data_IF_357344130671
#
_entry.id   IF_357344130671
#
_cell.length_a   1.000
_cell.length_b   1.000
_cell.length_c   1.000
_cell.angle_alpha   90.00
_cell.angle_beta   90.00
_cell.angle_gamma   90.00
#
_symmetry.space_group_name_H-M   'P 1'
#
loop_
_entity.id
_entity.type
_entity.pdbx_description
1 polymer ?
#
# COMPACT_ATOMS: atom_id res chain seq x y z
N UNK A 1 -14.22 -45.20 -16.15
CA UNK A 1 -14.71 -44.98 -14.45
C UNK A 1 -13.37 -45.22 -13.33
N UNK A 2 -12.76 -43.51 -13.81
CA UNK A 2 -13.16 -42.47 -12.92
C UNK A 2 -12.17 -43.00 -11.01
N UNK A 3 -11.15 -42.21 -10.63
CA UNK A 3 -11.07 -40.89 -11.00
C UNK A 3 -9.64 -40.63 -10.60
N UNK A 4 -8.86 -39.83 -11.45
CA UNK A 4 -7.74 -39.31 -11.12
C UNK A 4 -7.74 -38.14 -9.77
N UNK A 5 -7.51 -38.23 -8.71
CA UNK A 5 -7.13 -37.37 -7.98
C UNK A 5 -5.64 -37.01 -7.73
N UNK A 6 -5.10 -35.47 -8.05
CA UNK A 6 -4.02 -35.59 -7.80
C UNK A 6 -3.58 -35.49 -6.35
N UNK A 7 -2.38 -35.84 -6.26
CA UNK A 7 -1.30 -35.35 -5.12
C UNK A 7 -1.13 -34.37 -5.16
N UNK A 8 -1.52 -33.54 -3.60
CA UNK A 8 -1.52 -31.98 -3.33
C UNK A 8 0.51 -32.09 -3.38
N UNK A 9 0.82 -31.43 -4.32
CA UNK A 9 2.47 -31.24 -4.36
C UNK A 9 3.33 -30.25 -2.56
N UNK A 10 3.92 -31.31 -2.03
CA UNK A 10 4.48 -31.13 -0.76
C UNK A 10 4.82 -29.59 -0.31
N UNK A 11 4.32 -28.90 0.70
CA UNK A 11 4.16 -27.57 0.94
C UNK A 11 5.76 -27.52 1.27
N UNK A 12 6.82 -26.87 0.32
CA UNK A 12 7.79 -27.16 0.65
C UNK A 12 8.25 -25.95 1.92
N UNK A 13 9.01 -26.36 2.63
CA UNK A 13 9.47 -25.42 3.79
C UNK A 13 10.78 -24.72 3.56
N UNK A 14 11.09 -24.69 2.44
CA UNK A 14 12.09 -24.18 1.96
C UNK A 14 12.31 -22.46 2.14
N UNK A 15 13.45 -22.18 2.75
CA UNK A 15 13.70 -20.74 3.13
C UNK A 15 14.24 -20.42 1.55
N UNK A 16 13.52 -19.35 1.44
CA UNK A 16 14.06 -18.58 -0.02
C UNK A 16 15.70 -18.60 -0.73
N UNK A 17 15.96 -19.12 -1.52
CA UNK A 17 17.63 -19.09 -1.98
C UNK A 17 18.00 -17.98 -1.87
N UNK A 18 17.79 -16.59 -1.87
CA UNK A 18 18.17 -15.51 -1.25
C UNK A 18 18.75 -15.36 0.07
N UNK A 19 17.62 -15.50 1.30
CA UNK A 19 18.40 -15.54 2.17
C UNK A 19 19.96 -16.32 2.39
N UNK A 20 20.29 -17.53 1.71
CA UNK A 20 21.32 -17.52 1.61
C UNK A 20 22.74 -16.88 1.06
N UNK A 21 22.05 -16.06 0.36
CA UNK A 21 23.03 -15.27 -0.85
C UNK A 21 23.45 -14.33 -0.24
N UNK A 22 22.85 -13.76 1.03
CA UNK A 22 23.57 -12.72 2.09
C UNK A 22 25.34 -12.35 2.50
N UNK A 23 25.78 -13.24 2.11
CA UNK A 23 27.22 -13.22 2.54
C UNK A 23 27.87 -12.25 2.18
N UNK A 24 27.71 -12.12 0.41
CA UNK A 24 28.84 -11.62 -0.51
C UNK A 24 28.72 -10.16 -0.58
N UNK A 25 29.07 -8.86 0.23
CA UNK A 25 29.47 -7.38 0.58
C UNK A 25 29.66 -6.78 -1.14
N UNK A 26 28.92 -7.21 -2.30
CA UNK A 26 28.34 -6.34 -3.21
C UNK A 26 28.44 -4.78 -3.05
N UNK A 27 29.36 -4.01 -3.57
CA UNK A 27 29.41 -2.30 -3.41
C UNK A 27 28.52 -1.94 -4.29
N UNK A 28 27.28 -1.64 -4.41
CA UNK A 28 26.33 -1.20 -5.02
C UNK A 28 27.16 0.25 -5.61
N UNK A 29 26.54 0.24 -7.27
CA UNK A 29 27.14 1.81 -8.02
C UNK A 29 25.57 2.69 -7.77
N UNK A 30 25.74 4.20 -7.80
CA UNK A 30 24.94 4.80 -8.33
C UNK A 30 24.21 4.54 -8.90
N UNK A 31 22.22 4.75 -9.03
CA UNK A 31 21.83 4.66 -10.17
C UNK A 31 21.31 3.21 -10.03
N UNK A 32 21.62 2.04 -9.41
CA UNK A 32 21.35 0.69 -9.14
C UNK A 32 20.08 0.27 -8.10
N UNK A 33 18.82 -0.80 -8.49
CA UNK A 33 18.23 -0.74 -7.87
C UNK A 33 18.44 -1.53 -6.80
N UNK A 34 18.60 -1.61 -5.43
CA UNK A 34 18.67 -2.60 -4.37
C UNK A 34 17.53 -3.26 -4.37
N UNK A 35 17.61 -5.19 -4.33
CA UNK A 35 17.08 -5.98 -4.45
C UNK A 35 16.08 -6.45 -3.14
N UNK A 36 16.56 -5.49 -2.04
CA UNK A 36 16.17 -5.64 -0.92
C UNK A 36 14.96 -5.00 -0.83
N UNK A 37 14.79 -4.10 -1.70
CA UNK A 37 14.09 -2.53 -1.68
C UNK A 37 12.08 -3.25 -2.20
N UNK A 38 12.24 -4.42 -2.71
CA UNK A 38 11.12 -4.84 -3.29
C UNK A 38 10.22 -5.27 -3.05
N UNK A 39 10.67 -6.40 -1.95
CA UNK A 39 9.98 -7.19 -0.74
C UNK A 39 8.85 -6.14 0.06
N UNK A 40 8.78 -4.82 0.13
CA UNK A 40 8.75 -3.84 1.24
C UNK A 40 9.17 -4.61 2.48
N UNK A 41 10.43 -5.16 2.23
CA UNK A 41 11.47 -5.29 3.51
C UNK A 41 11.63 -4.40 4.60
N UNK A 42 10.49 -4.73 5.66
CA UNK A 42 10.59 -4.24 6.99
C UNK A 42 12.22 -3.52 7.06
N UNK A 43 12.95 -4.81 7.04
CA UNK A 43 14.54 -4.10 7.46
C UNK A 43 14.80 -2.93 6.98
N UNK A 44 14.25 -2.29 5.66
CA UNK A 44 15.06 -0.65 5.26
C UNK A 44 14.33 0.07 5.99
N UNK A 45 13.17 0.26 5.91
CA UNK A 45 12.06 0.72 7.05
C UNK A 45 12.11 1.29 8.15
N UNK A 46 12.44 -0.59 8.72
CA UNK A 46 13.08 -0.60 10.63
C UNK A 46 14.73 0.04 11.01
N UNK A 47 15.45 0.37 9.93
CA UNK A 47 17.28 0.82 10.15
C UNK A 47 16.64 2.32 10.04
N UNK A 48 16.48 2.79 9.36
CA UNK A 48 16.06 3.99 9.47
C UNK A 48 15.30 5.21 10.35
N UNK A 49 15.12 4.05 11.62
CA UNK A 49 14.17 4.65 12.64
C UNK A 49 15.15 5.51 13.28
N UNK A 50 14.62 6.95 13.38
CA UNK A 50 16.15 7.62 14.61
C UNK A 50 15.63 7.31 15.88
N UNK A 51 16.92 7.16 16.70
CA UNK A 51 17.11 6.81 18.17
C UNK A 51 15.91 8.23 18.65
N UNK A 52 15.60 9.03 18.42
CA UNK A 52 14.89 10.03 19.07
C UNK A 52 13.37 9.87 19.18
N UNK A 53 13.09 8.25 19.07
CA UNK A 53 11.73 7.99 19.20
C UNK A 53 11.96 7.28 20.79
N UNK A 54 13.78 7.39 20.76
CA UNK A 54 13.44 6.79 22.49
C UNK A 54 13.77 8.41 23.51
N UNK A 55 14.48 9.20 22.28
CA UNK A 55 14.58 10.76 23.03
C UNK A 55 13.57 11.48 23.39
N UNK A 56 12.78 11.69 23.72
CA UNK A 56 11.64 12.59 24.08
C UNK A 56 12.46 14.34 23.48
N UNK A 57 13.16 14.92 23.31
CA UNK A 57 13.99 16.00 22.56
C UNK A 57 14.30 15.74 21.43
N UNK A 58 13.27 15.91 20.25
CA UNK A 58 13.43 16.42 19.47
C UNK A 58 12.35 17.44 18.55
N UNK A 59 12.67 18.52 18.21
CA UNK A 59 12.06 19.37 18.00
C UNK A 59 10.84 18.95 16.27
N UNK A 60 10.02 17.99 16.05
CA UNK A 60 9.11 18.21 15.44
C UNK A 60 7.52 18.47 16.67
N UNK A 61 6.73 19.66 16.24
CA UNK A 61 5.61 19.49 16.74
C UNK A 61 4.48 18.40 16.79
N UNK A 62 4.67 17.34 17.40
CA UNK A 62 3.82 15.91 17.41
C UNK A 62 3.28 15.94 18.99
N UNK A 63 4.17 16.16 20.07
CA UNK A 63 4.21 16.12 21.18
C UNK A 63 2.56 16.11 21.88
N UNK A 64 1.05 16.23 21.38
CA UNK A 64 0.03 16.21 21.79
C UNK A 64 -1.10 15.27 20.86
N UNK A 65 -0.22 14.48 19.88
CA UNK A 65 -1.31 13.87 19.04
C UNK A 65 -2.04 12.19 19.57
N UNK A 66 -0.80 11.97 20.60
CA UNK A 66 -1.64 10.76 21.08
C UNK A 66 -0.92 10.58 23.04
N UNK A 67 -2.18 10.51 23.58
CA UNK A 67 -1.83 10.32 25.16
C UNK A 67 -1.67 8.00 25.13
N UNK A 68 -0.86 7.56 25.25
CA UNK A 68 -0.97 6.52 25.09
C UNK A 68 -2.24 5.34 25.79
N UNK A 69 -2.83 4.47 24.98
CA UNK A 69 -4.40 4.66 25.66
C UNK A 69 -4.33 3.89 27.23
N UNK A 70 -4.49 4.57 28.62
CA UNK A 70 -4.29 3.65 29.45
C UNK A 70 -5.65 2.20 29.59
N UNK A 71 -4.98 1.09 29.91
CA UNK A 71 -6.11 -0.01 29.88
C UNK A 71 -7.07 0.17 30.32
N UNK A 72 -8.41 0.41 29.30
CA UNK A 72 -9.95 0.82 29.40
C UNK A 72 -10.26 -0.89 29.85
N UNK A 73 -11.13 -0.84 30.60
CA UNK A 73 -12.17 -1.77 30.76
C UNK A 73 -12.83 -2.20 29.71
N UNK A 74 -12.79 -1.47 28.58
CA UNK A 74 -13.00 -1.75 27.04
C UNK A 74 -12.48 -2.23 26.10
N UNK A 75 -11.10 -2.39 26.13
CA UNK A 75 -10.05 -2.47 25.32
C UNK A 75 -9.86 -4.15 25.72
N UNK A 76 -9.61 -4.36 26.72
CA UNK A 76 -10.18 -5.84 27.58
C UNK A 76 -11.19 -6.97 26.94
N UNK A 77 -12.39 -6.08 26.98
CA UNK A 77 -14.08 -6.51 26.13
C UNK A 77 -13.68 -6.92 24.69
N UNK A 78 -12.92 -5.54 24.06
CA UNK A 78 -12.98 -5.73 22.75
C UNK A 78 -12.12 -6.85 21.81
N UNK A 79 -10.71 -7.24 22.99
CA UNK A 79 -9.62 -8.37 22.36
C UNK A 79 -10.98 -9.57 22.99
N UNK A 80 -11.20 -9.74 23.71
CA UNK A 80 -12.05 -11.01 23.97
C UNK A 80 -13.41 -11.82 23.16
N UNK A 81 -14.15 -10.20 23.13
CA UNK A 81 -14.99 -10.32 21.46
C UNK A 81 -14.04 -10.56 20.43
N UNK A 82 -13.10 -10.03 20.05
CA UNK A 82 -12.69 -10.69 18.57
C UNK A 82 -12.62 -12.15 18.47
N UNK A 83 -11.26 -12.52 19.79
CA UNK A 83 -11.15 -13.69 20.02
C UNK A 83 -11.94 -14.98 19.92
N UNK A 84 -13.08 -14.51 20.18
CA UNK A 84 -14.40 -15.17 20.47
C UNK A 84 -14.98 -15.41 18.95
N UNK A 85 -14.85 -13.96 18.10
CA UNK A 85 -15.56 -14.26 16.81
C UNK A 85 -14.82 -14.87 15.59
N UNK A 86 -13.19 -14.73 15.81
CA UNK A 86 -12.45 -15.43 14.99
C UNK A 86 -12.94 -17.05 15.29
N UNK A 87 -12.51 -17.92 17.16
CA UNK A 87 -12.57 -19.18 17.21
C UNK A 87 -14.21 -19.36 15.92
N UNK A 88 -14.82 -18.89 16.58
CA UNK A 88 -16.36 -19.19 16.09
C UNK A 88 -16.51 -19.91 14.27
N UNK A 89 -15.58 -18.68 13.64
CA UNK A 89 -15.31 -18.90 12.52
C UNK A 89 -14.72 -20.49 11.92
N UNK A 90 -13.52 -20.94 12.92
CA UNK A 90 -12.77 -22.29 12.76
C UNK A 90 -13.35 -23.57 13.02
N UNK A 91 -14.60 -23.34 13.83
CA UNK A 91 -15.17 -24.41 14.27
C UNK A 91 -15.15 -25.43 13.33
N UNK A 92 -15.81 -25.50 12.08
CA UNK A 92 -15.39 -26.07 10.87
C UNK A 92 -13.97 -26.59 10.47
N UNK A 93 -12.91 -26.35 10.81
CA UNK A 93 -11.97 -26.03 9.56
C UNK A 93 -10.77 -26.43 10.73
N UNK A 94 -10.19 -27.56 10.91
CA UNK A 94 -9.33 -28.02 11.92
C UNK A 94 -8.23 -27.52 11.72
N UNK A 95 -7.15 -27.61 10.68
CA UNK A 95 -6.39 -27.11 10.40
C UNK A 95 -6.10 -25.38 10.58
N UNK A 96 -7.24 -24.35 10.91
CA UNK A 96 -7.51 -23.19 11.05
C UNK A 96 -7.45 -22.84 12.43
N UNK A 97 -8.03 -23.89 13.06
CA UNK A 97 -8.69 -23.93 14.71
C UNK A 97 -7.00 -24.13 15.28
N UNK A 98 -6.11 -25.58 15.25
CA UNK A 98 -4.92 -25.81 15.48
C UNK A 98 -4.10 -24.74 15.57
N UNK A 99 -3.73 -23.59 14.51
CA UNK A 99 -2.93 -22.78 14.25
C UNK A 99 -3.43 -21.56 14.75
N UNK A 100 -5.34 -21.31 15.37
CA UNK A 100 -5.18 -20.08 15.77
C UNK A 100 -5.35 -20.21 17.25
N UNK A 101 -5.46 -21.68 17.85
CA UNK A 101 -4.96 -21.71 19.41
C UNK A 101 -3.62 -21.89 19.29
N UNK A 102 -2.75 -21.93 18.38
CA UNK A 102 -1.22 -21.51 18.39
C UNK A 102 -1.00 -19.97 18.75
N UNK A 103 -1.37 -19.11 17.92
CA UNK A 103 -1.98 -17.81 17.79
C UNK A 103 -1.96 -17.55 19.64
N UNK A 104 -3.03 -17.67 20.32
CA UNK A 104 -3.44 -17.77 21.70
C UNK A 104 -2.78 -18.19 22.42
N UNK A 105 -1.59 -19.30 22.32
CA UNK A 105 -0.82 -19.70 23.22
C UNK A 105 0.61 -18.95 23.65
N UNK A 106 0.76 -17.98 21.67
CA UNK A 106 1.65 -16.78 21.67
C UNK A 106 1.82 -15.99 22.02
N UNK A 107 0.11 -15.55 22.68
CA UNK A 107 0.10 -14.21 23.56
C UNK A 107 -0.26 -13.26 22.87
N UNK A 108 -0.93 -13.54 21.59
CA UNK A 108 -1.33 -12.62 20.65
C UNK A 108 -2.85 -12.04 20.99
N UNK A 109 -3.51 -12.68 21.36
CA UNK A 109 -5.12 -11.90 22.21
C UNK A 109 -4.19 -11.50 23.25
N UNK A 110 -3.25 -11.14 23.57
CA UNK A 110 -3.40 -10.17 25.16
C UNK A 110 -3.37 -8.78 24.70
N UNK A 111 -4.30 -8.35 25.93
CA UNK A 111 -4.21 -6.12 25.82
C UNK A 111 -2.98 -5.65 25.75
N UNK A 112 -1.91 -6.06 26.41
CA UNK A 112 -0.49 -5.95 26.36
C UNK A 112 -0.10 -5.92 24.92
N UNK A 113 -0.12 -7.28 24.25
CA UNK A 113 0.01 -7.18 22.44
C UNK A 113 -0.43 -6.30 21.73
N UNK A 114 -1.98 -6.24 21.82
CA UNK A 114 -2.61 -5.45 21.51
C UNK A 114 -2.71 -3.84 21.49
N UNK A 115 -1.73 -3.28 22.62
CA UNK A 115 -1.16 -1.92 23.15
C UNK A 115 0.11 -1.77 22.12
N UNK A 116 0.70 -2.79 22.69
CA UNK A 116 2.13 -2.37 21.82
C UNK A 116 2.22 -2.53 20.02
N UNK A 117 1.47 -3.43 19.77
CA UNK A 117 1.64 -3.74 18.02
C UNK A 117 0.67 -1.97 17.34
N UNK A 118 -0.09 -1.53 18.24
CA UNK A 118 -0.70 -0.66 17.54
C UNK A 118 0.50 0.83 17.95
N UNK A 119 0.78 0.75 19.21
CA UNK A 119 1.81 2.03 19.36
C UNK A 119 3.09 2.02 18.38
N UNK A 120 3.62 1.11 17.46
CA UNK A 120 4.03 0.68 16.70
C UNK A 120 3.48 1.34 15.02
N UNK A 121 2.40 0.21 14.73
CA UNK A 121 1.94 0.45 13.76
C UNK A 121 1.31 2.12 13.70
N UNK A 122 1.05 3.18 15.02
CA UNK A 122 1.27 4.57 14.96
C UNK A 122 2.81 5.41 14.44
N UNK A 123 3.53 4.44 15.36
CA UNK A 123 4.77 5.36 15.14
C UNK A 123 5.02 5.42 13.77
N UNK A 124 5.06 3.93 12.91
CA UNK A 124 5.32 3.96 11.18
C UNK A 124 4.13 4.39 10.65
N UNK A 125 3.01 5.33 10.97
CA UNK A 125 2.19 6.03 10.27
C UNK A 125 2.49 6.46 8.95
N UNK A 126 3.88 7.08 8.23
CA UNK A 126 4.50 8.14 7.56
C UNK A 126 4.89 7.06 6.55
N UNK A 127 5.71 6.15 6.94
CA UNK A 127 5.74 4.61 5.89
C UNK A 127 5.16 4.28 4.64
N UNK A 128 4.05 3.93 5.11
CA UNK A 128 2.68 3.78 4.18
C UNK A 128 1.45 4.69 4.20
N UNK A 129 1.82 5.76 4.84
CA UNK A 129 0.35 6.80 5.01
C UNK A 129 -1.07 6.34 4.87
N UNK A 130 -1.14 5.06 5.45
CA UNK A 130 -2.51 4.15 5.32
C UNK A 130 -3.90 5.44 5.30
N UNK A 131 -4.87 4.58 4.49
CA UNK A 131 -6.14 5.34 4.77
C UNK A 131 -6.57 5.76 6.38
N UNK A 132 -6.12 6.25 7.23
CA UNK A 132 -6.48 6.63 8.28
C UNK A 132 -5.87 7.98 9.27
N UNK A 133 -7.24 8.38 9.14
CA UNK A 133 -7.01 10.12 10.40
C UNK A 133 -6.67 9.51 11.47
N UNK A 134 -5.40 9.56 11.81
CA UNK A 134 -4.63 9.43 13.17
C UNK A 134 -5.08 10.18 14.67
N UNK A 135 -5.08 11.71 14.13
CA UNK A 135 -6.33 12.44 15.28
C UNK A 135 -7.39 12.37 15.47
N UNK A 136 -8.32 11.27 14.73
CA UNK A 136 -9.52 10.99 15.08
C UNK A 136 -9.66 9.73 15.43
N UNK A 137 -8.20 9.10 15.12
CA UNK A 137 -8.26 7.31 15.73
C UNK A 137 -7.98 6.67 16.81
N UNK A 138 -9.28 6.18 17.27
CA UNK A 138 -9.40 5.44 18.79
C UNK A 138 -10.00 4.06 18.78
N UNK A 139 -9.02 3.15 19.49
CA UNK A 139 -8.88 1.82 19.51
C UNK A 139 -10.44 1.45 19.98
N UNK A 140 -10.65 2.42 20.93
CA UNK A 140 -12.45 1.95 21.68
C UNK A 140 -13.15 1.63 21.08
N UNK A 141 -13.01 3.03 20.13
CA UNK A 141 -14.54 3.23 18.89
C UNK A 141 -14.47 2.89 17.67
N UNK A 142 -13.58 2.63 17.01
CA UNK A 142 -13.75 2.14 15.74
C UNK A 142 -14.05 0.85 15.83
N UNK A 143 -14.41 0.02 14.90
CA UNK A 143 -14.86 -1.37 13.75
C UNK A 143 -13.76 -2.37 14.77
N UNK A 144 -14.36 -3.67 15.25
CA UNK A 144 -13.46 -4.46 15.68
C UNK A 144 -12.48 -5.02 14.14
N UNK A 145 -13.38 -4.95 13.30
CA UNK A 145 -12.44 -5.20 12.06
C UNK A 145 -10.93 -4.12 11.55
N UNK A 146 -11.43 -3.16 11.94
CA UNK A 146 -10.71 -2.50 11.57
C UNK A 146 -9.28 -2.23 12.79
N UNK A 147 -9.52 -2.56 13.87
CA UNK A 147 -8.75 -2.72 15.06
C UNK A 147 -7.80 -3.95 15.00
N UNK A 148 -8.67 -5.22 14.33
CA UNK A 148 -7.63 -6.33 13.80
C UNK A 148 -6.98 -5.85 12.58
N UNK A 149 -7.07 -4.92 12.10
CA UNK A 149 -6.20 -5.17 10.81
C UNK A 149 -5.05 -3.97 11.22
N UNK A 150 -5.28 -3.48 12.17
CA UNK A 150 -4.15 -2.64 12.42
C UNK A 150 -3.73 -3.44 13.88
N UNK A 151 -3.89 -4.13 14.16
CA UNK A 151 -2.98 -4.75 15.36
C UNK A 151 -2.55 -5.59 14.44
N UNK A 152 -2.39 -6.39 13.55
CA UNK A 152 -1.73 -7.11 12.79
C UNK A 152 -0.54 -6.55 11.75
N UNK A 153 -0.95 -5.77 11.36
CA UNK A 153 -0.26 -4.73 10.62
C UNK A 153 1.20 -4.19 11.98
N UNK A 154 0.90 -3.89 12.62
CA UNK A 154 1.48 -3.42 14.52
C UNK A 154 2.34 -4.77 14.12
N UNK A 155 1.49 -6.04 14.53
CA UNK A 155 2.19 -6.69 14.92
C UNK A 155 2.80 -7.31 14.51
N UNK A 156 3.37 -7.24 12.72
CA UNK A 156 4.35 -7.42 11.42
C UNK A 156 5.31 -6.56 11.84
N UNK A 157 5.33 -5.55 12.18
CA UNK A 157 5.99 -4.74 12.60
C UNK A 157 7.19 -5.01 14.24
N UNK A 158 6.53 -5.63 14.89
CA UNK A 158 7.20 -6.10 16.16
C UNK A 158 7.74 -7.02 15.72
N UNK A 159 7.52 -8.07 15.09
CA UNK A 159 8.17 -9.44 14.95
C UNK A 159 9.45 -8.88 14.02
N UNK A 160 9.53 -8.37 12.84
CA UNK A 160 11.01 -7.43 12.27
C UNK A 160 11.52 -7.16 13.66
N UNK A 161 11.04 -6.37 14.32
CA UNK A 161 12.01 -5.58 15.41
C UNK A 161 12.62 -6.76 16.61
N UNK A 162 11.49 -7.86 17.11
CA UNK A 162 12.03 -8.82 17.89
C UNK A 162 12.70 -10.24 17.25
N UNK A 163 13.67 -10.24 17.17
CA UNK A 163 14.50 -11.39 16.35
C UNK A 163 13.64 -12.68 17.27
N UNK A 164 12.69 -12.80 18.00
CA UNK A 164 12.27 -14.16 18.94
C UNK A 164 12.33 -15.14 17.63
N UNK A 165 12.38 -16.17 18.26
CA UNK A 165 11.16 -17.59 17.48
C UNK A 165 10.38 -17.49 17.60
N UNK A 166 9.80 -16.69 18.65
CA UNK A 166 7.83 -16.86 18.40
C UNK A 166 7.46 -16.26 17.38
N UNK A 167 6.78 -16.38 16.40
CA UNK A 167 5.90 -15.86 15.19
C UNK A 167 4.47 -15.90 15.97
N UNK A 168 3.64 -14.53 16.52
CA UNK A 168 2.13 -14.86 16.58
C UNK A 168 1.25 -14.46 15.32
N UNK A 169 2.39 -14.01 14.60
CA UNK A 169 1.66 -14.12 13.15
C UNK A 169 1.88 -15.05 11.55
N UNK A 170 0.66 -15.85 12.32
CA UNK A 170 1.00 -17.23 11.27
C UNK A 170 0.31 -17.38 9.84
N UNK A 171 0.22 -18.19 9.14
CA UNK A 171 -0.69 -17.65 7.53
C UNK A 171 -1.82 -18.12 7.40
N UNK A 172 -1.95 -19.30 8.90
CA UNK A 172 -3.56 -19.08 9.44
C UNK A 172 -4.45 -18.28 9.91
N UNK A 173 -3.80 -17.24 10.57
CA UNK A 173 -4.12 -16.17 11.33
C UNK A 173 -4.25 -15.02 10.39
N UNK A 174 -3.57 -14.72 9.46
CA UNK A 174 -3.71 -14.37 8.50
C UNK A 174 -5.20 -14.35 7.37
N UNK A 175 -5.34 -15.36 7.27
CA UNK A 175 -6.45 -16.37 6.04
C UNK A 175 -7.50 -16.13 7.26
N UNK A 176 -7.38 -16.44 8.93
CA UNK A 176 -8.87 -16.42 8.77
C UNK A 176 -9.21 -14.62 9.36
N UNK A 177 -8.10 -13.68 9.67
CA UNK A 177 -8.41 -12.92 9.55
C UNK A 177 -9.29 -11.74 8.45
N UNK A 178 -8.53 -12.25 7.23
CA UNK A 178 -8.46 -12.00 5.73
C UNK A 178 -10.38 -12.16 5.67
N UNK A 179 -10.74 -13.41 5.93
CA UNK A 179 -11.91 -14.26 5.96
C UNK A 179 -13.05 -13.35 6.95
N UNK A 180 -12.58 -12.63 7.86
CA UNK A 180 -13.50 -12.32 9.20
C UNK A 180 -14.14 -10.58 8.61
N UNK A 181 -12.64 -10.35 7.57
CA UNK A 181 -13.38 -8.76 7.42
C UNK A 181 -13.91 -8.85 5.77
N UNK A 182 -13.41 -9.74 4.78
CA UNK A 182 -14.30 -9.93 3.61
C UNK A 182 -14.95 -10.64 3.85
N UNK A 183 -16.34 -11.28 4.88
CA UNK A 183 -17.09 -11.85 4.95
C UNK A 183 -18.05 -10.51 5.53
N UNK A 184 -17.63 -9.54 6.25
CA UNK A 184 -18.38 -8.40 6.67
C UNK A 184 -18.63 -7.65 5.70
N UNK A 185 -17.80 -7.09 4.74
CA UNK A 185 -17.19 -6.32 3.46
C UNK A 185 -18.66 -6.31 2.74
N UNK A 186 -18.84 -7.92 2.49
CA UNK A 186 -20.07 -8.76 1.42
C UNK A 186 -21.30 -8.56 2.30
N UNK A 187 -21.19 -8.65 3.44
CA UNK A 187 -22.78 -8.50 4.58
C UNK A 187 -22.92 -7.19 3.94
N UNK A 188 -22.59 -5.86 4.26
CA UNK A 188 -22.93 -4.55 4.14
C UNK A 188 -23.03 -4.22 3.31
N UNK A 189 -22.36 -4.90 1.98
CA UNK A 189 -22.62 -4.60 0.34
C UNK A 189 -24.21 -4.96 0.27
N UNK A 190 -24.15 -6.40 0.40
CA UNK A 190 -25.60 -6.95 0.26
C UNK A 190 -26.83 -6.12 0.65
N UNK A 191 -26.48 -5.66 2.20
CA UNK A 191 -27.15 -4.73 2.49
C UNK A 191 -27.39 -3.53 1.83
N UNK A 192 -26.65 -2.89 0.92
CA UNK A 192 -26.69 -1.79 0.19
C UNK A 192 -25.92 -0.34 0.99
N UNK A 193 -25.47 -0.86 1.89
CA UNK A 193 -24.91 0.12 2.68
C UNK A 193 -23.11 0.85 1.91
N UNK A 194 -23.45 1.86 2.21
CA UNK A 194 -22.01 2.39 1.49
C UNK A 194 -21.18 2.77 1.84
N UNK A 195 -20.09 2.77 1.82
CA UNK A 195 -18.59 4.06 2.57
C UNK A 195 -18.94 5.37 2.98
N UNK A 196 -19.55 6.06 2.39
CA UNK A 196 -20.18 7.38 2.48
C UNK A 196 -21.47 7.36 3.57
N UNK A 197 -21.97 6.34 3.61
CA UNK A 197 -22.81 7.01 4.13
C UNK A 197 -23.21 6.01 5.56
N UNK A 198 -21.57 5.17 6.05
CA UNK A 198 -22.03 4.43 6.86
C UNK A 198 -20.24 4.83 7.61
N UNK A 199 -20.02 5.04 8.57
CA UNK A 199 -18.78 4.83 9.56
C UNK A 199 -18.16 3.15 9.27
N UNK A 200 -19.57 2.71 9.95
CA UNK A 200 -18.69 0.87 9.89
C UNK A 200 -18.26 0.45 8.69
N UNK A 201 -19.01 1.05 7.85
CA UNK A 201 -18.68 0.08 5.90
C UNK A 201 -17.02 0.82 5.68
N UNK A 202 -17.45 2.24 6.09
CA UNK A 202 -15.86 2.78 5.80
C UNK A 202 -15.22 1.85 6.44
N UNK A 203 -14.73 1.85 8.19
CA UNK A 203 -13.86 1.21 9.04
C UNK A 203 -13.84 -0.22 8.54
N UNK A 204 -14.53 -1.18 8.12
CA UNK A 204 -14.46 -2.63 7.56
C UNK A 204 -13.48 -2.24 5.55
N UNK A 205 -14.24 -0.92 5.02
CA UNK A 205 -12.98 -1.18 3.80
C UNK A 205 -11.51 -0.27 3.90
N UNK A 206 -11.44 0.19 5.00
CA UNK A 206 -9.96 0.33 5.87
C UNK A 206 -9.19 -0.65 5.99
N UNK A 207 -10.20 -1.56 6.72
CA UNK A 207 -9.67 -3.08 7.64
C UNK A 207 -9.14 -3.70 6.11
N UNK A 208 -10.19 -3.40 5.08
CA UNK A 208 -9.74 -4.45 3.99
C UNK A 208 -8.34 -4.40 3.11
N UNK A 209 -8.19 -2.27 3.16
CA UNK A 209 -7.39 -2.26 2.53
C UNK A 209 -6.05 -2.17 2.88
N UNK A 210 -6.11 -2.52 4.90
CA UNK A 210 -4.77 -2.73 5.10
C UNK A 210 -4.40 -4.04 5.25
N UNK A 211 -5.52 -5.08 5.10
CA UNK A 211 -4.83 -6.52 5.00
C UNK A 211 -4.58 -7.14 3.54
N UNK A 212 -4.95 -6.12 2.34
CA UNK A 212 -4.78 -6.32 1.10
C UNK A 212 -3.08 -5.97 1.38
N UNK A 213 -2.86 -4.99 1.63
CA UNK A 213 -1.52 -4.50 1.74
C UNK A 213 -0.61 -5.38 2.76
N UNK A 214 -1.23 -5.60 3.65
CA UNK A 214 -0.54 -6.46 4.58
C UNK A 214 0.60 -7.96 4.12
N UNK A 215 -0.61 -8.81 3.91
CA UNK A 215 -1.12 -9.83 2.96
C UNK A 215 0.24 -9.78 2.04
N UNK A 216 -0.20 -8.36 1.00
CA UNK A 216 0.39 -8.11 -0.43
C UNK A 216 1.87 -8.13 -0.06
N UNK A 217 2.23 -7.72 1.06
CA UNK A 217 3.80 -7.52 1.41
C UNK A 217 4.52 -8.71 2.44
N UNK A 218 3.84 -10.36 2.51
CA UNK A 218 4.01 -11.59 3.25
C UNK A 218 4.56 -12.07 2.24
N UNK A 219 5.84 -12.68 2.83
CA UNK A 219 6.28 -13.66 1.75
C UNK A 219 5.30 -15.40 1.44
N UNK A 220 4.14 -14.99 1.61
CA UNK A 220 3.30 -15.77 1.13
C UNK A 220 2.89 -15.83 0.02
N UNK A 221 2.68 -17.06 -0.79
CA UNK A 221 2.65 -17.20 -2.42
C UNK A 221 0.72 -17.22 -2.80
N UNK A 222 0.65 -18.41 -2.03
CA UNK A 222 -0.98 -18.32 -1.74
C UNK A 222 -2.23 -16.99 -1.71
N UNK A 223 -1.51 -16.11 -0.74
CA UNK A 223 -1.78 -15.17 0.06
C UNK A 223 -2.11 -13.98 -0.85
N UNK A 224 -0.66 -13.86 -1.65
CA UNK A 224 -0.78 -12.90 -2.62
C UNK A 224 -1.36 -13.41 -3.84
N UNK A 225 -1.85 -14.54 -4.33
CA UNK A 225 -2.65 -14.73 -5.44
C UNK A 225 -4.05 -14.84 -4.91
N UNK A 226 -4.37 -15.04 -3.83
CA UNK A 226 -5.70 -14.62 -3.05
C UNK A 226 -6.26 -13.23 -3.20
N UNK A 227 -5.24 -12.65 -2.81
CA UNK A 227 -5.18 -10.90 -2.69
C UNK A 227 -5.88 -9.71 -4.07
N UNK A 228 -5.24 -10.50 -5.00
CA UNK A 228 -4.81 -10.05 -6.31
C UNK A 228 -6.37 -10.36 -7.30
N UNK A 229 -6.39 -11.71 -7.08
CA UNK A 229 -7.60 -12.89 -7.73
C UNK A 229 -8.63 -12.58 -7.42
N UNK A 230 -8.82 -12.16 -6.20
CA UNK A 230 -10.29 -12.17 -5.34
C UNK A 230 -10.75 -11.20 -4.48
N UNK A 231 -9.33 -10.90 -3.19
CA UNK A 231 -10.33 -9.43 -2.42
C UNK A 231 -9.77 -8.48 -2.86
N UNK A 232 -8.82 -7.90 -3.60
CA UNK A 232 -8.86 -6.64 -4.15
C UNK A 232 -10.17 -6.46 -5.02
N UNK A 233 -10.56 -7.26 -6.28
CA UNK A 233 -11.92 -7.06 -6.80
C UNK A 233 -12.96 -7.13 -6.06
N UNK A 234 -13.40 -7.81 -4.70
CA UNK A 234 -14.17 -7.73 -3.91
C UNK A 234 -14.34 -6.32 -3.57
N UNK A 235 -13.43 -5.95 -2.81
CA UNK A 235 -13.75 -4.82 -2.41
C UNK A 235 -13.92 -3.85 -3.33
N UNK A 236 -12.94 -3.58 -4.80
CA UNK A 236 -13.65 -2.69 -5.81
C UNK A 236 -14.47 -2.82 -6.16
N UNK A 237 -15.38 -3.77 -6.32
CA UNK A 237 -16.70 -4.06 -6.96
C UNK A 237 -17.81 -3.21 -6.07
N UNK A 238 -17.56 -3.42 -4.79
CA UNK A 238 -18.28 -2.92 -3.44
C UNK A 238 -18.17 -0.91 -3.74
N UNK A 239 -16.68 -0.72 -3.77
CA UNK A 239 -16.32 0.53 -4.09
C UNK A 239 -16.87 1.43 -5.31
N UNK A 240 -17.39 0.41 -6.29
CA UNK A 240 -17.87 0.99 -7.84
C UNK A 240 -19.38 1.06 -7.37
N UNK A 241 -20.04 -0.34 -6.99
CA UNK A 241 -21.36 -0.08 -6.50
C UNK A 241 -21.48 1.17 -6.24
N UNK A 242 -21.06 1.35 -4.70
CA UNK A 242 -21.50 2.72 -4.10
C UNK A 242 -21.21 3.65 -4.86
N UNK A 243 -20.53 3.69 -5.93
CA UNK A 243 -19.90 5.20 -6.26
C UNK A 243 -19.48 6.17 -5.97
N UNK A 244 -17.97 5.80 -4.83
CA UNK A 244 -17.26 6.26 -4.26
C UNK A 244 -15.97 6.16 -5.10
N UNK A 245 -15.77 5.39 -6.49
CA UNK A 245 -14.57 5.63 -7.07
C UNK A 245 -14.32 7.08 -7.24
N UNK A 246 -15.23 7.43 -8.31
CA UNK A 246 -15.37 8.78 -8.44
C UNK A 246 -15.99 10.09 -7.46
N UNK A 247 -15.19 9.70 -6.27
CA UNK A 247 -15.68 10.90 -5.11
C UNK A 247 -14.89 12.19 -5.37
N UNK A 248 -15.14 13.29 -4.81
CA UNK A 248 -14.81 14.44 -5.22
C UNK A 248 -14.92 14.91 -3.61
N UNK A 249 -13.96 15.97 -3.24
CA UNK A 249 -13.95 17.18 -2.54
C UNK A 249 -15.44 18.18 -2.78
N UNK A 250 -16.02 18.39 -2.18
CA UNK A 250 -17.17 19.49 -2.03
C UNK A 250 -17.17 20.87 -2.17
N UNK A 251 -17.29 21.36 -3.15
CA UNK A 251 -16.76 22.81 -3.50
C UNK A 251 -17.00 23.67 -2.16
N UNK A 252 -15.75 24.49 -1.76
CA UNK A 252 -15.67 25.43 -0.79
C UNK A 252 -17.18 25.98 -0.98
N UNK A 253 -17.74 26.26 -0.21
CA UNK A 253 -18.76 27.44 0.26
C UNK A 253 -19.66 27.68 1.40
N UNK A 254 -18.47 27.99 2.09
CA UNK A 254 -18.98 28.57 3.75
C UNK A 254 -17.80 27.86 4.60
N UNK A 255 -18.28 27.80 5.47
CA UNK A 255 -17.54 26.68 6.50
C UNK A 255 -18.09 25.38 6.71
N UNK A 256 -16.97 24.59 5.74
CA UNK A 256 -17.15 23.12 5.55
C UNK A 256 -17.28 22.57 7.22
N UNK A 257 -17.60 21.44 7.15
CA UNK A 257 -17.45 20.35 8.84
C UNK A 257 -16.23 19.58 8.33
N UNK A 258 -15.63 20.17 9.55
CA UNK A 258 -14.39 19.30 9.33
C UNK A 258 -14.75 17.69 9.52
N UNK A 259 -15.61 17.10 10.54
CA UNK A 259 -15.54 15.29 10.40
C UNK A 259 -16.84 15.10 9.21
N UNK A 260 -17.07 15.92 8.28
CA UNK A 260 -17.81 15.34 7.26
C UNK A 260 -16.32 15.24 5.84
N UNK A 261 -15.94 16.83 6.47
CA UNK A 261 -14.73 16.44 5.35
C UNK A 261 -13.73 15.37 5.13
N UNK A 262 -13.04 14.85 6.81
CA UNK A 262 -12.41 13.69 7.41
C UNK A 262 -13.33 12.14 7.15
N UNK A 263 -14.38 12.24 7.02
CA UNK A 263 -14.74 10.87 6.44
C UNK A 263 -14.69 10.77 5.00
N UNK A 264 -15.13 11.91 4.25
CA UNK A 264 -15.30 12.02 2.59
C UNK A 264 -13.94 11.66 2.39
N UNK A 265 -13.38 12.40 3.10
CA UNK A 265 -11.25 12.14 2.63
C UNK A 265 -10.95 11.07 2.68
N UNK A 266 -11.45 10.33 3.73
CA UNK A 266 -11.26 8.71 4.44
C UNK A 266 -11.90 7.98 3.29
N UNK A 267 -12.89 7.94 2.62
CA UNK A 267 -13.32 7.43 2.10
C UNK A 267 -12.31 7.32 0.31
N UNK A 268 -12.11 8.88 -0.07
CA UNK A 268 -10.88 8.81 -1.48
C UNK A 268 -9.78 8.47 -1.17
N UNK A 269 -9.29 7.94 -0.19
CA UNK A 269 -8.05 7.53 0.42
C UNK A 269 -8.24 5.97 0.36
N UNK A 270 -9.25 5.67 0.99
CA UNK A 270 -9.31 4.55 0.72
C UNK A 270 -10.00 3.79 -0.91
N UNK A 271 -10.40 4.30 -1.95
CA UNK A 271 -10.35 3.85 -3.09
C UNK A 271 -8.58 4.06 -3.75
N UNK A 272 -7.73 5.37 -3.12
CA UNK A 272 -6.65 5.39 -3.86
C UNK A 272 -5.94 4.27 -3.50
N UNK A 273 -5.61 4.14 -2.00
CA UNK A 273 -5.31 3.08 -1.29
C UNK A 273 -5.56 1.42 -1.92
N UNK A 274 -6.82 1.37 -2.52
CA UNK A 274 -7.10 0.11 -3.54
C UNK A 274 -6.40 -0.06 -4.80
N UNK A 275 -6.60 1.14 -5.39
CA UNK A 275 -5.76 1.33 -6.98
C UNK A 275 -4.51 0.73 -6.34
N UNK A 276 -3.51 1.55 -5.24
CA UNK A 276 -2.43 1.55 -5.44
C UNK A 276 -1.96 -0.04 -4.99
N UNK A 277 -2.80 -0.25 -3.77
CA UNK A 277 -2.43 -2.35 -3.81
C UNK A 277 -2.69 -3.25 -5.21
N UNK A 278 -3.74 -2.74 -5.92
CA UNK A 278 -4.10 -3.45 -7.21
C UNK A 278 -2.94 -3.30 -8.23
N UNK A 279 -2.11 -1.95 -8.01
CA UNK A 279 -1.17 -1.38 -9.27
C UNK A 279 -0.04 -2.88 -8.63
N UNK A 280 0.40 -2.53 -7.28
CA UNK A 280 1.64 -3.39 -6.94
C UNK A 280 1.50 -4.70 -7.09
N UNK A 281 0.55 -4.91 -6.94
CA UNK A 281 0.21 -6.76 -7.31
C UNK A 281 0.54 -6.65 -9.42
N UNK A 282 0.23 -5.59 -9.99
CA UNK A 282 0.69 -5.68 -11.61
C UNK A 282 2.56 -5.87 -11.22
N UNK A 283 2.81 -4.80 -10.71
CA UNK A 283 4.24 -4.48 -10.89
C UNK A 283 4.86 -6.06 -9.94
N UNK A 284 4.50 -6.10 -8.56
CA UNK A 284 5.45 -7.49 -8.12
C UNK A 284 5.05 -8.74 -8.58
N UNK A 285 3.63 -8.87 -8.47
CA UNK A 285 3.26 -10.17 -9.30
C UNK A 285 2.59 -10.96 -10.71
N UNK A 286 3.03 -9.59 -11.53
CA UNK A 286 2.77 -9.54 -13.06
C UNK A 286 1.01 -9.90 -13.31
N UNK A 287 0.59 -9.21 -12.15
CA UNK A 287 -0.95 -9.84 -12.51
C UNK A 287 -1.68 -8.64 -12.58
N UNK A 288 -2.65 -9.38 -13.98
CA UNK A 288 -3.23 -7.98 -14.62
C UNK A 288 -3.93 -7.05 -13.87
N UNK A 289 -3.74 -5.84 -13.86
CA UNK A 289 -4.37 -4.82 -13.00
C UNK A 289 -6.11 -4.87 -13.29
N UNK A 290 -6.89 -4.75 -11.92
CA UNK A 290 -8.38 -5.03 -11.60
C UNK A 290 -9.17 -3.34 -11.89
N UNK A 291 -7.95 -2.26 -11.62
CA UNK A 291 -8.54 -1.19 -11.96
C UNK A 291 -8.01 -0.83 -13.46
N UNK A 292 -8.52 0.45 -14.01
CA UNK A 292 -8.16 1.49 -15.30
C UNK A 292 -8.21 3.00 -14.76
N UNK A 293 -7.57 3.03 -15.57
CA UNK A 293 -6.86 4.90 -15.34
C UNK A 293 -8.51 5.86 -15.22
N UNK A 294 -9.04 5.09 -16.58
CA UNK A 294 -10.29 6.02 -16.47
C UNK A 294 -11.32 6.17 -16.17
N UNK A 295 -11.29 4.89 -15.03
CA UNK A 295 -12.54 5.10 -13.56
C UNK A 295 -11.85 5.90 -12.70
N UNK A 296 -11.01 6.18 -12.57
CA UNK A 296 -10.64 7.38 -11.08
C UNK A 296 -10.45 8.57 -11.72
N UNK A 297 -11.78 9.23 -11.69
CA UNK A 297 -12.50 10.54 -11.99
C UNK A 297 -12.96 11.11 -10.81
N UNK A 298 -12.92 10.34 -9.59
CA UNK A 298 -12.58 11.65 -8.12
C UNK A 298 -11.47 12.02 -7.92
N UNK A 299 -11.36 12.67 -6.57
CA UNK A 299 -10.33 13.92 -6.46
C UNK A 299 -9.04 13.08 -5.95
N UNK A 300 -8.07 13.38 -5.90
CA UNK A 300 -6.29 12.83 -5.31
C UNK A 300 -6.65 13.45 -3.70
N UNK A 301 -6.10 12.26 -3.53
CA UNK A 301 -6.02 12.83 -1.58
C UNK A 301 -5.40 14.07 -1.41
N UNK A 302 -6.15 14.69 -0.40
CA UNK A 302 -5.49 16.07 -0.06
C UNK A 302 -4.51 16.60 0.53
N UNK A 303 -3.68 17.70 0.50
CA UNK A 303 -2.63 17.65 0.67
C UNK A 303 -2.91 17.30 2.43
N UNK A 304 -1.15 16.95 2.95
CA UNK A 304 -1.04 16.74 4.20
C UNK A 304 -1.68 17.68 5.66
N UNK A 305 -1.42 19.19 5.56
CA UNK A 305 -1.68 19.71 6.32
C UNK A 305 -3.47 19.45 6.53
N UNK A 306 -4.19 19.75 5.78
CA UNK A 306 -5.46 19.11 5.47
C UNK A 306 -5.58 17.89 6.42
N UNK A 307 -4.85 16.89 6.15
CA UNK A 307 -5.76 15.85 6.17
C UNK A 307 -4.64 15.23 7.75
N UNK A 308 -3.72 16.04 8.55
CA UNK A 308 -3.22 15.72 9.70
C UNK A 308 -3.78 16.84 10.39
N UNK A 309 -5.10 17.83 10.40
CA UNK A 309 -5.67 18.61 11.26
C UNK A 309 -5.94 18.17 12.50
N UNK A 310 -5.68 18.09 13.31
CA UNK A 310 -6.25 17.65 14.52
C UNK A 310 -7.05 17.99 14.96
N UNK A 311 -7.81 19.69 14.73
CA UNK A 311 -9.15 20.00 15.17
C UNK A 311 -9.86 20.44 13.73
N UNK A 312 -10.93 21.14 14.27
CA UNK A 312 -11.56 22.30 13.10
C UNK A 312 -10.97 23.29 12.69
N UNK A 313 -10.71 23.96 13.85
CA UNK A 313 -9.89 25.17 14.26
C UNK A 313 -8.42 25.19 12.94
N UNK A 314 -7.33 24.09 13.49
CA UNK A 314 -6.76 23.33 12.80
C UNK A 314 -7.07 23.42 11.28
N UNK A 315 -7.78 22.64 11.13
CA UNK A 315 -8.10 22.57 9.88
C UNK A 315 -8.61 23.91 8.84
N UNK A 316 -9.51 24.70 9.33
CA UNK A 316 -10.15 26.15 9.00
C UNK A 316 -9.01 27.09 8.72
N UNK A 317 -7.42 27.24 9.17
CA UNK A 317 -6.72 27.63 8.62
C UNK A 317 -6.19 27.40 7.47
N UNK A 318 -5.98 25.75 7.55
CA UNK A 318 -5.22 25.44 6.19
C UNK A 318 -6.02 25.41 4.93
N UNK A 319 -7.91 25.25 5.52
CA UNK A 319 -8.56 25.00 3.87
C UNK A 319 -8.60 26.95 3.32
N UNK A 320 -8.72 27.34 4.06
CA UNK A 320 -8.46 29.08 3.09
C UNK A 320 -7.18 29.60 2.46
N UNK A 321 -6.10 28.76 2.14
CA UNK A 321 -4.90 28.59 1.52
C UNK A 321 -5.49 28.01 -0.12
N UNK A 322 -5.55 29.26 -0.86
CA UNK A 322 -5.71 28.47 -2.07
C UNK A 322 -5.13 27.51 -2.84
N UNK A 323 -5.85 26.09 -3.16
CA UNK A 323 -5.40 25.14 -3.93
C UNK A 323 -5.20 25.68 -5.53
N UNK A 324 -3.88 26.15 -5.79
CA UNK A 324 -3.57 26.84 -6.83
C UNK A 324 -4.18 25.72 -7.90
N UNK A 325 -3.96 25.99 -9.16
CA UNK A 325 -4.40 25.01 -10.45
C UNK A 325 -3.73 23.51 -10.58
N UNK A 326 -4.40 22.69 -9.72
CA UNK A 326 -3.00 21.07 -9.81
C UNK A 326 -4.28 20.07 -10.36
N UNK A 327 -3.88 19.40 -11.15
CA UNK A 327 -4.90 17.98 -11.60
C UNK A 327 -5.31 17.59 -10.47
N UNK A 328 -6.71 18.04 -10.51
CA UNK A 328 -7.97 17.66 -9.13
C UNK A 328 -7.72 16.09 -9.45
N UNK A 329 -7.82 15.15 -10.20
CA UNK A 329 -8.34 14.26 -10.66
C UNK A 329 -7.13 13.34 -11.09
N UNK A 330 -7.06 11.75 -10.51
CA UNK A 330 -6.09 10.73 -10.88
C UNK A 330 -5.61 10.58 -12.47
N UNK A 331 -7.22 10.39 -13.25
CA UNK A 331 -6.90 10.31 -14.65
C UNK A 331 -6.82 11.49 -15.51
N UNK A 332 -7.07 12.71 -14.54
CA UNK A 332 -6.57 14.69 -15.43
C UNK A 332 -4.88 14.25 -15.62
N UNK A 333 -4.57 13.63 -14.43
CA UNK A 333 -2.91 13.58 -14.17
C UNK A 333 -2.07 12.80 -14.77
N UNK A 334 -2.65 11.88 -15.25
CA UNK A 334 -2.06 10.97 -15.96
C UNK A 334 -2.24 10.95 -17.69
N UNK A 335 -3.42 11.15 -17.93
CA UNK A 335 -3.89 12.05 -19.37
C UNK A 335 -3.08 13.31 -19.63
N UNK A 336 -2.80 14.12 -18.95
CA UNK A 336 -1.82 15.55 -18.82
C UNK A 336 -0.29 14.40 -18.94
N UNK A 337 0.50 13.60 -18.43
CA UNK A 337 1.51 13.31 -18.30
C UNK A 337 1.93 12.70 -20.02
N UNK A 338 0.83 12.01 -20.44
CA UNK A 338 0.85 11.12 -21.69
C UNK A 338 0.76 12.33 -22.93
N UNK A 339 -0.35 13.72 -22.41
CA UNK A 339 -0.01 14.15 -23.76
C UNK A 339 0.77 14.67 -24.83
N UNK A 340 0.40 15.07 -25.78
CA UNK A 340 2.04 15.42 -26.32
C UNK A 340 2.26 16.39 -26.20
N UNK A 341 1.37 17.82 -25.99
CA UNK A 341 1.91 18.71 -25.67
C UNK A 341 2.18 18.87 -24.17
N UNK A 342 3.40 19.96 -23.72
CA UNK A 342 4.28 20.24 -22.49
C UNK A 342 4.08 21.47 -22.36
N UNK A 343 2.93 22.22 -22.27
CA UNK A 343 3.19 24.10 -22.15
C UNK A 343 3.43 24.19 -20.87
N UNK A 344 3.91 25.71 -20.85
CA UNK A 344 4.82 26.55 -20.07
C UNK A 344 3.86 26.00 -18.96
N UNK A 345 2.39 26.32 -18.79
CA UNK A 345 1.06 26.77 -18.17
C UNK A 345 1.24 24.81 -17.26
N UNK A 346 1.42 23.65 -18.19
CA UNK A 346 0.95 22.38 -17.99
C UNK A 346 2.31 22.48 -17.14
N UNK A 347 3.63 22.66 -17.51
CA UNK A 347 4.63 22.28 -16.61
C UNK A 347 4.62 23.15 -15.34
N UNK A 348 4.01 24.25 -15.00
CA UNK A 348 3.50 25.33 -14.32
C UNK A 348 2.32 24.29 -13.41
N UNK A 349 1.98 23.78 -13.56
CA UNK A 349 0.24 23.51 -12.80
C UNK A 349 0.93 21.94 -12.46
N UNK A 350 1.78 20.82 -13.17
CA UNK A 350 2.34 19.68 -12.25
C UNK A 350 3.34 19.99 -11.49
N UNK A 351 4.31 20.78 -11.54
CA UNK A 351 5.25 21.53 -10.84
C UNK A 351 5.37 21.44 -9.15
N UNK A 352 3.49 22.07 -8.92
CA UNK A 352 3.19 22.10 -7.73
C UNK A 352 2.90 20.31 -7.06
N UNK A 353 3.15 19.59 -7.67
CA UNK A 353 2.53 18.10 -7.14
C UNK A 353 3.65 18.20 -6.50
N UNK A 354 3.29 17.17 -4.85
CA UNK A 354 3.67 17.04 -4.06
C UNK A 354 4.68 15.50 -4.19
N UNK A 355 5.60 14.88 -2.88
CA UNK A 355 5.81 13.51 -3.13
C UNK A 355 4.55 12.52 -3.10
N UNK A 356 3.74 12.72 -2.20
CA UNK A 356 2.41 11.56 -2.15
C UNK A 356 1.68 11.48 -3.19
N UNK A 357 1.44 12.86 -4.12
CA UNK A 357 0.79 13.11 -5.31
C UNK A 357 1.46 12.44 -6.49
N UNK A 358 3.21 12.26 -6.48
CA UNK A 358 3.88 11.81 -7.42
C UNK A 358 3.63 10.35 -7.40
N UNK A 359 4.02 9.61 -5.97
CA UNK A 359 3.64 8.05 -5.90
C UNK A 359 2.34 7.42 -6.27
N UNK A 360 1.54 8.59 -6.30
CA UNK A 360 0.27 8.58 -6.25
C UNK A 360 -0.11 8.15 -8.14
N UNK A 361 0.13 8.91 -8.51
CA UNK A 361 0.52 8.85 -10.07
C UNK A 361 1.19 8.04 -10.87
N UNK A 362 2.35 7.74 -10.07
CA UNK A 362 3.25 6.54 -10.21
C UNK A 362 2.39 5.45 -10.79
N UNK A 363 1.41 4.76 -9.88
CA UNK A 363 0.58 3.41 -9.87
C UNK A 363 -0.04 3.63 -10.87
N UNK A 364 -0.64 4.82 -11.67
CA UNK A 364 -1.31 5.22 -13.04
C UNK A 364 -0.03 4.79 -14.33
N UNK A 365 1.35 5.04 -13.96
CA UNK A 365 2.19 4.76 -15.03
C UNK A 365 2.27 3.55 -15.04
N UNK A 366 2.64 2.73 -13.80
CA UNK A 366 2.42 1.01 -13.74
C UNK A 366 1.95 0.29 -14.53
N UNK A 367 0.50 1.02 -15.04
CA UNK A 367 -0.88 0.12 -15.76
C UNK A 367 -0.47 0.29 -17.19
N UNK A 368 0.28 1.25 -17.50
CA UNK A 368 0.52 1.99 -19.23
C UNK A 368 1.07 1.15 -19.29
N UNK A 369 2.65 0.75 -18.62
CA UNK A 369 3.72 -0.40 -18.77
C UNK A 369 3.32 -1.48 -19.17
N UNK A 370 2.61 -1.91 -18.28
CA UNK A 370 1.98 -3.03 -18.00
C UNK A 370 1.07 -3.57 -19.34
N UNK A 371 0.51 -2.57 -19.87
CA UNK A 371 -0.97 -2.87 -21.13
C UNK A 371 0.54 -2.26 -22.28
N UNK A 372 1.62 -1.76 -22.68
CA UNK A 372 2.83 -1.86 -23.27
C UNK A 372 2.95 -2.89 -23.40
N UNK A 373 3.57 -3.96 -22.34
CA UNK A 373 3.86 -4.98 -22.46
C UNK A 373 3.04 -6.19 -22.77
N UNK A 374 1.70 -6.51 -22.71
CA UNK A 374 0.99 -7.53 -22.51
C UNK A 374 -0.45 -7.30 -23.34
N UNK A 375 -0.01 -6.28 -24.51
CA UNK A 375 -1.10 -6.08 -25.29
C UNK A 375 -0.25 -5.13 -26.54
N UNK A 376 -1.06 -5.74 -28.05
CA UNK A 376 -0.83 -5.45 -29.26
C UNK A 376 -0.33 -3.83 -29.23
N UNK A 377 0.42 -2.66 -28.85
CA UNK A 377 0.35 -1.22 -28.89
C UNK A 377 1.26 -0.93 -29.88
N UNK A 378 0.91 0.35 -30.55
CA UNK A 378 1.78 0.78 -31.37
C UNK A 378 2.95 1.49 -30.98
N UNK A 379 4.55 1.78 -31.61
CA UNK A 379 5.31 2.35 -31.71
C UNK A 379 4.80 3.72 -30.45
N UNK A 380 3.83 4.41 -31.53
CA UNK A 380 3.75 5.63 -30.43
C UNK A 380 3.12 5.58 -29.41
N UNK A 381 2.13 4.69 -28.90
CA UNK A 381 1.72 4.91 -27.84
C UNK A 381 2.89 3.98 -27.11
N UNK A 382 4.13 3.33 -26.83
CA UNK A 382 5.07 2.95 -25.90
C UNK A 382 6.19 4.28 -26.03
N UNK A 383 6.24 5.24 -27.08
CA UNK A 383 7.19 6.51 -26.73
C UNK A 383 6.49 6.99 -26.57
N UNK A 384 4.88 7.46 -25.84
CA UNK A 384 4.28 8.56 -25.40
C UNK A 384 4.37 7.92 -23.90
N UNK A 385 4.19 6.25 -23.53
CA UNK A 385 4.37 5.80 -21.77
C UNK A 385 6.06 6.44 -21.45
N UNK A 386 7.13 6.11 -23.08
CA UNK A 386 8.31 6.74 -21.98
C UNK A 386 8.85 8.20 -21.90
N UNK A 387 7.96 8.95 -22.58
CA UNK A 387 7.43 10.51 -22.27
C UNK A 387 7.17 10.74 -20.97
N UNK A 388 6.06 10.20 -20.69
CA UNK A 388 5.61 10.57 -19.44
C UNK A 388 6.00 9.84 -18.22
N UNK A 389 7.29 8.88 -18.23
CA UNK A 389 8.27 8.50 -17.56
C UNK A 389 8.96 9.46 -17.10
N UNK A 390 9.55 10.10 -18.26
CA UNK A 390 10.40 10.77 -18.67
C UNK A 390 9.84 12.59 -17.53
N UNK A 391 8.57 12.90 -17.77
CA UNK A 391 8.13 14.18 -17.42
C UNK A 391 8.07 13.93 -15.54
N UNK A 392 7.45 12.56 -15.34
CA UNK A 392 7.03 12.29 -14.00
C UNK A 392 8.57 12.33 -13.35
N UNK A 393 9.63 11.84 -13.76
CA UNK A 393 11.16 11.76 -13.06
C UNK A 393 11.56 13.60 -12.59
N UNK A 394 11.87 14.16 -13.87
CA UNK A 394 11.60 15.47 -13.79
C UNK A 394 10.34 16.28 -12.58
N UNK A 395 9.62 15.68 -12.54
CA UNK A 395 8.90 16.11 -11.37
C UNK A 395 9.19 15.75 -10.24
N UNK A 396 9.32 14.68 -9.90
CA UNK A 396 10.06 13.97 -9.01
C UNK A 396 11.11 14.84 -8.47
N UNK A 397 12.15 15.23 -9.13
CA UNK A 397 13.69 15.50 -8.57
C UNK A 397 13.50 16.80 -8.38
N UNK A 398 11.94 18.34 -8.87
CA UNK A 398 11.76 19.23 -8.54
C UNK A 398 11.37 19.01 -7.00
N UNK A 399 9.74 17.83 -6.78
CA UNK A 399 9.30 17.73 -5.80
C UNK A 399 9.87 17.45 -4.62
N UNK A 400 11.02 16.38 -4.33
CA UNK A 400 12.27 16.06 -3.91
C UNK A 400 13.33 17.07 -2.95
N UNK A 401 13.48 17.91 -4.04
CA UNK A 401 14.48 18.91 -3.76
C UNK A 401 13.64 20.36 -2.91
N UNK A 402 12.22 20.30 -2.73
CA UNK A 402 11.46 20.88 -1.71
C UNK A 402 11.40 20.55 -0.64
N UNK A 403 11.91 18.70 -0.10
CA UNK A 403 11.22 18.24 1.09
C UNK A 403 12.90 18.57 1.79
N UNK A 404 12.84 18.99 3.09
CA UNK A 404 13.82 19.24 3.72
C UNK A 404 14.81 18.21 3.99
N UNK A 405 16.21 18.27 4.22
CA UNK A 405 16.59 17.28 3.89
C UNK A 405 16.54 15.85 5.19
N UNK A 406 16.71 16.30 6.44
CA UNK A 406 15.96 15.60 7.40
C UNK A 406 14.51 15.08 7.29
N UNK A 407 13.26 15.57 6.95
CA UNK A 407 12.36 14.92 6.49
C UNK A 407 12.34 14.03 5.59
N UNK A 408 13.74 13.73 4.19
CA UNK A 408 13.00 13.00 3.35
C UNK A 408 13.39 11.32 3.79
N UNK A 409 14.12 11.24 5.23
CA UNK A 409 14.28 9.63 5.85
C UNK A 409 12.17 9.08 5.99
N UNK A 410 11.73 10.46 6.15
CA UNK A 410 9.99 9.65 6.21
C UNK A 410 9.13 9.83 4.91
N UNK A 411 9.72 9.69 3.84
CA UNK A 411 8.65 9.43 2.62
C UNK A 411 8.41 8.68 2.62
N UNK A 412 9.43 7.12 3.28
CA UNK A 412 8.68 6.06 3.33
C UNK A 412 8.36 5.36 2.12
N UNK A 413 7.91 4.30 1.74
CA UNK A 413 7.93 3.74 0.39
C UNK A 413 7.86 4.54 -0.82
N UNK A 414 7.22 5.65 -0.44
CA UNK A 414 7.37 6.68 -1.60
C UNK A 414 8.80 6.89 -2.21
N UNK A 415 10.09 7.22 -1.38
CA UNK A 415 11.21 7.69 -1.37
C UNK A 415 11.72 6.41 -2.35
N UNK A 416 11.41 5.52 -3.27
CA UNK A 416 12.14 4.72 -3.83
C UNK A 416 11.52 4.78 -5.15
N UNK A 417 10.27 5.15 -5.78
CA UNK A 417 9.31 5.60 -6.44
C UNK A 417 10.53 5.65 -7.86
N UNK A 418 11.51 6.61 -7.81
CA UNK A 418 12.43 6.40 -8.93
C UNK A 418 12.80 5.11 -9.71
N UNK A 419 13.49 4.15 -8.49
CA UNK A 419 13.69 3.15 -8.61
C UNK A 419 12.87 2.06 -9.25
N UNK A 420 11.08 2.70 -8.59
CA UNK A 420 10.23 1.51 -9.62
C UNK A 420 10.07 2.50 -10.99
N UNK A 421 10.17 3.82 -11.43
CA UNK A 421 9.90 4.21 -12.68
C UNK A 421 11.33 3.67 -13.14
N UNK A 422 12.52 3.74 -13.03
CA UNK A 422 13.80 2.83 -13.74
C UNK A 422 13.18 1.73 -14.00
N UNK A 423 12.63 0.66 -13.37
CA UNK A 423 12.49 -0.84 -13.60
C UNK A 423 11.14 -0.43 -14.42
N UNK A 424 10.39 0.59 -14.69
CA UNK A 424 9.07 0.62 -15.14
C UNK A 424 9.66 0.74 -17.06
N UNK A 425 10.93 1.67 -17.00
CA UNK A 425 10.90 1.89 -18.31
C UNK A 425 11.81 0.91 -18.75
N UNK A 426 12.83 0.18 -18.37
CA UNK A 426 13.97 -1.13 -18.44
C UNK A 426 12.57 -2.05 -18.81
N UNK A 427 11.65 -2.36 -18.06
CA UNK A 427 10.30 -3.40 -18.79
C UNK A 427 9.80 -3.01 -19.98
N UNK A 428 9.84 -1.28 -20.38
CA UNK A 428 9.10 -0.89 -21.87
C UNK A 428 10.19 -1.66 -22.75
N UNK A 429 11.54 -1.32 -22.81
CA UNK A 429 12.80 -1.64 -23.34
C UNK A 429 13.56 -2.51 -23.84
N UNK A 430 13.18 -4.06 -22.77
CA UNK A 430 13.29 -5.38 -22.85
C UNK A 430 12.14 -6.05 -23.45
N UNK A 431 11.34 -5.28 -23.90
CA UNK A 431 9.60 -5.97 -24.34
C UNK A 431 10.23 -6.14 -26.13
N UNK A 432 10.05 -7.56 -26.04
CA UNK A 432 10.38 -8.10 -27.55
C UNK A 432 11.46 -8.34 -27.89
N UNK A 433 12.39 -8.18 -27.20
CA UNK A 433 13.94 -8.59 -26.88
C UNK A 433 14.01 -10.28 -26.69
N UNK A 434 14.96 -10.55 -26.93
CA UNK A 434 15.51 -12.26 -26.35
C UNK A 434 15.95 -12.47 -25.19
N UNK A 435 16.40 -11.48 -24.76
CA UNK A 435 16.58 -11.37 -23.16
C UNK A 435 15.12 -11.86 -22.06
N UNK A 436 13.98 -10.55 -22.31
CA UNK A 436 12.77 -11.26 -22.10
C UNK A 436 12.74 -11.98 -22.21
N UNK A 437 12.56 -13.50 -23.26
CA UNK A 437 11.83 -14.49 -23.53
C UNK A 437 13.02 -15.27 -22.27
N UNK A 438 13.81 -14.90 -22.23
CA UNK A 438 14.97 -15.81 -20.57
C UNK A 438 13.95 -15.11 -19.21
N UNK A 439 13.48 -14.88 -19.26
CA UNK A 439 13.07 -13.51 -17.76
C UNK A 439 11.40 -14.28 -17.48
N UNK A 440 11.47 -15.41 -16.16
CA UNK A 440 10.51 -15.19 -16.12
C UNK A 440 9.28 -14.35 -15.62
N UNK A 441 10.00 -12.95 -15.06
CA UNK A 441 9.04 -12.18 -15.20
C UNK A 441 8.33 -11.17 -16.31
N UNK A 442 8.90 -11.42 -17.08
CA UNK A 442 8.75 -10.80 -18.27
C UNK A 442 7.73 -11.43 -19.41
N UNK A 443 7.44 -13.05 -19.07
CA UNK A 443 6.21 -13.76 -19.56
C UNK A 443 4.64 -12.81 -19.24
N UNK A 444 3.91 -13.09 -20.11
CA UNK A 444 2.21 -13.10 -20.00
C UNK A 444 2.10 -14.10 -18.54
N UNK A 445 2.46 -14.29 -17.87
CA UNK A 445 1.89 -15.39 -16.48
C UNK A 445 2.31 -14.53 -15.11
N UNK A 446 1.14 -14.73 -14.85
CA UNK A 446 1.48 -14.16 -12.90
C UNK A 446 1.98 -14.73 -12.49
N UNK A 447 3.16 -14.18 -11.73
CA UNK A 447 3.88 -14.75 -11.19
C UNK A 447 3.61 -14.16 -9.24
N UNK A 448 3.51 -14.93 -8.20
CA UNK A 448 2.90 -14.11 -7.17
C UNK A 448 4.24 -14.76 -6.18
N UNK A 449 5.31 -15.40 -6.68
CA UNK A 449 6.87 -15.55 -5.95
C UNK A 449 7.39 -14.36 -6.21
N UNK A 450 7.87 -13.70 -4.91
CA UNK A 450 8.35 -12.45 -5.11
C UNK A 450 9.75 -12.84 -5.68
N UNK A 451 10.76 -13.88 -5.38
CA UNK A 451 11.87 -14.63 -6.06
C UNK A 451 12.07 -14.10 -7.45
N UNK A 452 10.93 -14.52 -8.61
CA UNK A 452 10.94 -13.74 -9.64
C UNK A 452 10.72 -12.27 -9.96
N UNK A 453 10.23 -11.27 -9.36
CA UNK A 453 10.52 -10.18 -9.54
C UNK A 453 11.67 -9.71 -9.04
N UNK A 454 12.69 -10.42 -7.95
CA UNK A 454 13.65 -10.10 -7.47
C UNK A 454 14.99 -10.25 -8.53
N UNK A 455 15.06 -11.41 -9.09
CA UNK A 455 15.43 -11.73 -10.36
C UNK A 455 15.51 -10.66 -11.51
N UNK A 456 14.53 -10.59 -11.63
CA UNK A 456 14.38 -9.66 -13.12
C UNK A 456 14.97 -8.02 -12.21
N UNK A 457 15.05 -7.62 -11.18
CA UNK A 457 15.71 -6.67 -10.99
C UNK A 457 16.93 -6.72 -10.81
N UNK A 458 17.50 -7.87 -10.21
CA UNK A 458 19.42 -7.82 -10.05
C UNK A 458 19.78 -8.09 -11.45
N UNK A 459 19.43 -8.90 -12.36
CA UNK A 459 19.63 -9.16 -13.92
C UNK A 459 19.32 -7.62 -15.14
N UNK A 460 17.98 -6.92 -14.55
CA UNK A 460 17.81 -5.84 -15.73
C UNK A 460 18.00 -4.80 -15.22
N UNK A 461 17.45 -4.28 -13.99
CA UNK A 461 17.87 -2.90 -13.10
C UNK A 461 18.74 -2.05 -12.67
N UNK A 462 19.88 -2.83 -13.01
CA UNK A 462 21.37 -1.96 -12.97
C UNK A 462 21.31 -1.58 -14.65
N UNK A 463 21.47 -0.53 -14.81
CA UNK A 463 22.17 0.47 -16.00
C UNK A 463 23.20 0.00 -16.48
N UNK A 464 23.69 -0.94 -16.91
CA UNK A 464 24.92 -0.99 -17.76
C UNK A 464 25.30 0.58 -18.14
N UNK A 465 25.95 1.00 -17.70
CA UNK A 465 26.43 2.55 -18.59
C UNK A 465 26.93 1.72 -19.69
N UNK A 466 25.58 1.92 -21.11
CA UNK A 466 26.70 1.64 -22.48
C UNK A 466 27.96 2.59 -21.99
N UNK A 467 29.00 1.74 -22.12
CA UNK A 467 30.36 2.20 -22.29
C UNK A 467 30.49 2.92 -23.79
N UNK A 468 30.73 4.74 -23.77
CA UNK A 468 30.82 4.86 -25.01
C UNK A 468 32.20 4.15 -25.82
N UNK A 469 31.59 3.49 -26.89
CA UNK A 469 32.13 3.68 -27.85
C UNK A 469 31.97 4.66 -29.00
N UNK A 470 33.21 5.25 -28.30
CA UNK A 470 34.24 5.82 -29.87
C UNK A 470 35.59 5.68 -29.04
#
# INVERSE_FOLDING_TARGET
MDVNVAAEPERTLEEPTWSRQESETTGWVPGTVDPKFLLLNLSDMLLDEPLDYESTEGDLQFQSIFDPPSATNTLTTRVAALSSSLQSMTTNKPYLKEELDYSFQSGFFTVSHFQNAFIIFFRRRHYHKPPIHWPTFDLDKIASHLLLAAVLTGTAYLQYLDRSSQNPLTASLLEVAEKYIFKEVKRLADQNMTPLASRHMLEVCQAAVLMNSLEGSTNHIEGRRRIASKRIPTLLAVLRKSGVVGLKHEPHQGEMDWDSFIHRETCIRVVSWTFINDSLMSLFCNHPPAMTVEEMTGHIPCRSELWEADSNTSFQQHINNPAGSYPLKCNEAISGLLAQDWTGSTKESFGRLDISDLFFICEGLVRHVFHCRTSMVTPDYTAMVLRALDRWDCLWVNALARVPVDERRWLGIAKHSPEVVAILRRTIELSGTKEAENSAYMQCIAAYDSAIFHEFVQKYGLRESATSGR
#
